data_IF_675531477195
#
_entry.id   IF_675531477195
#
_cell.length_a   1.000
_cell.length_b   1.000
_cell.length_c   1.000
_cell.angle_alpha   90.00
_cell.angle_beta   90.00
_cell.angle_gamma   90.00
#
_symmetry.space_group_name_H-M   'P 1'
#
loop_
_entity.id
_entity.type
_entity.pdbx_description
1 polymer ?
#
# COMPACT_ATOMS: atom_id res chain seq x y z
N UNK A 1 -24.71 54.06 -34.20
CA UNK A 1 -24.58 52.72 -34.67
C UNK A 1 -25.43 51.94 -33.35
N UNK A 2 -26.24 52.10 -32.81
CA UNK A 2 -26.14 50.54 -31.13
C UNK A 2 -26.98 50.12 -32.09
N UNK A 3 -26.83 48.69 -31.95
CA UNK A 3 -27.44 47.12 -32.60
C UNK A 3 -28.49 46.69 -30.54
N UNK A 4 -29.38 47.53 -30.81
CA UNK A 4 -30.63 47.06 -29.39
C UNK A 4 -30.97 45.38 -30.35
N UNK A 5 -29.83 44.39 -29.08
CA UNK A 5 -31.17 43.35 -29.28
C UNK A 5 -31.50 43.00 -28.42
N UNK A 6 -33.20 42.16 -29.19
CA UNK A 6 -34.53 42.01 -28.75
C UNK A 6 -34.48 41.31 -27.59
N UNK A 7 -35.40 41.16 -26.46
CA UNK A 7 -35.13 40.82 -25.12
C UNK A 7 -35.16 39.41 -25.17
N UNK A 8 -35.80 38.76 -26.71
CA UNK A 8 -35.67 37.32 -26.64
C UNK A 8 -34.89 36.32 -26.93
N UNK A 9 -33.48 37.49 -27.40
CA UNK A 9 -32.58 36.71 -27.48
C UNK A 9 -31.67 36.77 -25.93
N UNK A 10 -31.70 37.19 -25.49
CA UNK A 10 -31.10 37.33 -24.09
C UNK A 10 -31.69 36.15 -23.47
N UNK A 11 -32.79 35.58 -23.54
CA UNK A 11 -33.21 34.49 -22.96
C UNK A 11 -32.84 33.30 -23.36
N UNK A 12 -32.21 33.05 -24.49
CA UNK A 12 -32.32 32.07 -25.69
C UNK A 12 -30.35 31.97 -25.26
N UNK A 13 -29.43 33.19 -24.87
CA UNK A 13 -28.63 32.69 -24.31
C UNK A 13 -28.44 32.39 -22.82
N UNK A 14 -29.39 32.84 -21.99
CA UNK A 14 -29.10 32.25 -20.98
C UNK A 14 -29.71 31.29 -20.55
N UNK A 15 -30.55 30.36 -21.24
CA UNK A 15 -30.90 29.16 -21.22
C UNK A 15 -30.02 28.08 -21.58
N UNK A 16 -29.35 28.80 -22.73
CA UNK A 16 -28.27 27.69 -23.41
C UNK A 16 -26.96 27.70 -22.24
N UNK A 17 -26.47 29.00 -21.38
CA UNK A 17 -25.79 28.76 -20.30
C UNK A 17 -25.90 28.33 -19.28
N UNK A 18 -27.33 27.97 -18.77
CA UNK A 18 -27.80 27.05 -18.11
C UNK A 18 -27.67 25.70 -18.40
N UNK A 19 -27.90 25.43 -19.40
CA UNK A 19 -27.90 24.12 -19.67
C UNK A 19 -26.11 23.37 -20.31
N UNK A 20 -25.43 24.54 -20.68
CA UNK A 20 -23.79 24.27 -20.39
C UNK A 20 -23.20 24.30 -19.24
N UNK A 21 -23.97 24.83 -18.31
CA UNK A 21 -23.27 24.30 -16.62
C UNK A 21 -23.98 23.41 -16.10
N UNK A 22 -25.05 22.81 -17.08
CA UNK A 22 -25.41 21.60 -15.99
C UNK A 22 -24.94 20.15 -16.53
N UNK A 23 -24.55 20.84 -17.91
CA UNK A 23 -23.88 19.81 -18.80
C UNK A 23 -22.34 19.70 -18.09
N UNK A 24 -21.44 20.49 -17.81
CA UNK A 24 -20.22 20.98 -17.29
C UNK A 24 -20.08 20.39 -16.16
N UNK A 25 -21.16 19.93 -15.13
CA UNK A 25 -21.23 19.56 -14.15
C UNK A 25 -21.18 17.92 -14.11
N UNK A 26 -21.85 17.32 -15.01
CA UNK A 26 -22.04 16.01 -15.80
C UNK A 26 -20.20 15.46 -15.71
N UNK A 27 -19.54 16.52 -16.09
CA UNK A 27 -17.99 16.27 -16.28
C UNK A 27 -17.14 16.48 -15.33
N UNK A 28 -17.85 16.87 -14.00
CA UNK A 28 -16.87 17.00 -12.38
C UNK A 28 -17.71 15.79 -11.32
N UNK A 29 -18.50 15.45 -11.30
CA UNK A 29 -19.04 14.53 -10.52
C UNK A 29 -18.10 12.96 -11.59
N UNK A 30 -17.18 12.83 -10.36
CA UNK A 30 -16.46 10.98 -10.30
C UNK A 30 -18.10 10.41 -10.65
N UNK A 31 -17.91 9.22 -11.37
CA UNK A 31 -19.40 8.91 -11.33
C UNK A 31 -19.34 8.29 -9.77
N UNK A 32 -20.77 8.54 -9.35
CA UNK A 32 -21.08 7.52 -8.11
C UNK A 32 -20.39 6.43 -8.04
N UNK A 33 -19.85 5.72 -7.09
CA UNK A 33 -19.49 4.69 -6.75
C UNK A 33 -20.45 3.79 -6.90
N UNK A 34 -21.02 3.44 -7.90
CA UNK A 34 -21.76 2.24 -8.04
C UNK A 34 -20.81 1.16 -7.00
N UNK A 35 -21.29 0.49 -6.29
CA UNK A 35 -20.34 -0.81 -5.39
C UNK A 35 -19.79 -1.79 -6.73
N UNK A 36 -18.68 -1.40 -7.07
CA UNK A 36 -17.62 -2.13 -7.71
C UNK A 36 -17.20 -2.98 -7.16
N UNK A 37 -18.01 -4.67 -7.43
CA UNK A 37 -17.11 -5.88 -6.65
C UNK A 37 -16.09 -5.88 -6.74
N UNK A 38 -15.28 -4.76 -5.81
CA UNK A 38 -13.80 -5.04 -5.34
C UNK A 38 -13.91 -5.92 -4.15
N UNK A 39 -13.62 -7.03 -4.95
CA UNK A 39 -13.17 -8.81 -4.14
C UNK A 39 -12.32 -9.43 -5.29
N UNK A 40 -11.81 -9.36 -6.00
CA UNK A 40 -10.61 -9.54 -6.86
C UNK A 40 -8.97 -8.87 -6.21
N UNK A 41 -8.31 -9.93 -5.79
CA UNK A 41 -6.84 -9.13 -5.08
C UNK A 41 -6.18 -9.85 -6.15
N UNK A 42 -4.71 -8.95 -6.03
CA UNK A 42 -3.97 -8.82 -6.72
C UNK A 42 -2.68 -10.18 -6.35
N UNK A 43 -3.00 -10.93 -5.61
CA UNK A 43 -2.44 -12.17 -5.33
C UNK A 43 -2.48 -13.21 -6.19
N UNK A 44 -3.45 -13.45 -6.97
CA UNK A 44 -3.61 -13.95 -8.14
C UNK A 44 -2.19 -14.15 -9.57
N UNK A 45 -1.54 -13.07 -9.66
CA UNK A 45 -0.62 -12.83 -10.59
C UNK A 45 0.87 -13.62 -10.25
N UNK A 46 0.98 -14.10 -8.31
CA UNK A 46 2.47 -14.35 -8.44
C UNK A 46 2.89 -16.02 -8.12
N UNK A 47 2.24 -16.26 -8.69
CA UNK A 47 2.45 -18.48 -8.69
C UNK A 47 4.13 -18.55 -9.62
N UNK A 48 4.77 -18.44 -8.44
CA UNK A 48 5.87 -19.33 -9.60
C UNK A 48 7.14 -19.26 -8.17
N UNK A 49 6.94 -20.83 -7.66
CA UNK A 49 7.70 -21.46 -6.77
C UNK A 49 9.14 -21.76 -7.18
N UNK A 50 10.40 -21.21 -7.06
CA UNK A 50 11.89 -21.34 -6.83
C UNK A 50 12.29 -22.24 -6.12
N UNK A 51 12.83 -23.48 -6.42
CA UNK A 51 13.95 -24.40 -5.14
C UNK A 51 15.02 -23.87 -5.30
N UNK A 52 15.26 -24.24 -3.73
CA UNK A 52 16.88 -23.59 -4.30
C UNK A 52 17.99 -24.88 -3.82
N UNK A 53 19.24 -24.96 -4.66
CA UNK A 53 19.98 -26.08 -4.28
C UNK A 53 20.95 -25.17 -3.77
N UNK A 54 21.69 -26.00 -3.15
CA UNK A 54 23.00 -25.13 -1.98
C UNK A 54 24.11 -25.64 -3.25
N UNK A 55 25.49 -24.43 -2.30
CA UNK A 55 26.49 -24.64 -2.56
C UNK A 55 27.39 -23.98 -1.18
N UNK A 56 28.83 -24.40 -1.25
CA UNK A 56 29.39 -24.09 0.02
C UNK A 56 30.03 -22.87 0.19
N UNK A 57 30.21 -21.50 0.33
CA UNK A 57 31.53 -20.23 0.71
C UNK A 57 31.19 -19.84 1.86
N UNK A 58 32.34 -19.43 2.63
CA UNK A 58 32.12 -19.37 3.96
C UNK A 58 32.09 -17.71 4.29
N UNK A 59 31.23 -17.21 4.69
CA UNK A 59 30.90 -15.86 4.98
C UNK A 59 29.62 -16.09 5.85
N UNK A 60 29.73 -15.29 7.01
CA UNK A 60 29.04 -15.12 8.10
C UNK A 60 27.15 -14.69 7.49
N UNK A 61 26.35 -15.77 7.58
CA UNK A 61 25.21 -15.93 6.52
C UNK A 61 23.96 -16.05 7.68
N UNK A 62 23.67 -14.77 8.03
CA UNK A 62 22.75 -14.41 8.76
C UNK A 62 21.35 -14.94 8.06
N UNK A 63 20.56 -16.09 8.52
CA UNK A 63 19.09 -16.08 8.06
C UNK A 63 18.14 -15.51 9.02
N UNK A 64 17.25 -14.44 7.97
CA UNK A 64 16.48 -14.01 8.39
C UNK A 64 15.18 -14.76 8.13
N UNK A 65 14.52 -15.27 9.16
CA UNK A 65 12.93 -16.18 8.86
C UNK A 65 12.09 -15.06 8.24
N UNK A 66 11.65 -15.00 6.80
CA UNK A 66 10.74 -14.16 6.99
C UNK A 66 9.19 -15.04 7.21
N UNK A 67 8.62 -14.80 7.84
CA UNK A 67 7.14 -15.76 8.08
C UNK A 67 6.65 -14.55 7.39
N UNK A 68 6.12 -15.38 6.13
CA UNK A 68 5.28 -14.75 5.50
C UNK A 68 3.68 -15.18 6.03
N UNK A 69 2.97 -13.93 6.95
CA UNK A 69 1.65 -14.54 6.88
C UNK A 69 0.60 -15.44 5.69
N UNK A 70 0.32 -16.40 6.31
CA UNK A 70 -0.96 -16.92 5.38
C UNK A 70 -1.88 -16.25 5.61
N UNK A 71 -2.68 -15.45 4.83
CA UNK A 71 -4.05 -15.23 4.49
C UNK A 71 -4.81 -14.92 5.40
N UNK A 72 -6.14 -13.61 5.14
CA UNK A 72 -6.94 -13.51 5.63
C UNK A 72 -8.21 -14.40 5.63
N UNK A 73 -7.80 -15.58 4.84
CA UNK A 73 -8.91 -16.45 3.90
C UNK A 73 -9.63 -17.09 5.21
N UNK A 74 -9.25 -17.26 6.50
CA UNK A 74 -10.27 -17.94 7.68
C UNK A 74 -11.65 -16.29 7.81
N UNK A 75 -11.08 -15.49 7.92
CA UNK A 75 -12.03 -14.04 8.08
C UNK A 75 -13.42 -13.80 6.56
N UNK A 76 -12.46 -14.14 5.59
CA UNK A 76 -13.49 -14.11 4.36
C UNK A 76 -14.16 -15.43 4.14
N UNK A 77 -14.01 -16.78 4.58
CA UNK A 77 -14.80 -17.59 4.83
C UNK A 77 -15.75 -17.34 5.94
N UNK A 78 -15.23 -17.13 6.93
CA UNK A 78 -16.70 -16.34 8.10
C UNK A 78 -17.25 -15.30 7.46
N UNK A 79 -17.04 -14.42 7.14
CA UNK A 79 -18.20 -13.30 6.52
C UNK A 79 -19.08 -14.06 5.15
N UNK A 80 -18.39 -15.04 4.22
CA UNK A 80 -19.11 -15.59 3.43
C UNK A 80 -19.89 -16.48 3.61
N UNK A 81 -20.26 -17.30 4.72
CA UNK A 81 -20.77 -18.54 5.49
C UNK A 81 -21.86 -17.97 6.68
N UNK A 82 -21.03 -16.72 7.60
CA UNK A 82 -22.21 -16.02 7.98
C UNK A 82 -23.52 -16.09 7.43
N UNK A 83 -24.65 -16.01 8.18
CA UNK A 83 -26.31 -15.88 7.97
C UNK A 83 -26.07 -14.14 7.91
N UNK A 84 -27.07 -13.40 7.02
CA UNK A 84 -26.89 -12.22 6.73
C UNK A 84 -27.95 -11.69 8.07
N UNK A 85 -27.09 -10.42 8.23
CA UNK A 85 -27.64 -9.35 9.64
C UNK A 85 -27.15 -9.70 10.88
N UNK A 86 -26.48 -10.92 10.38
CA UNK A 86 -26.00 -11.81 12.23
C UNK A 86 -24.54 -10.89 12.51
N UNK A 87 -24.49 -10.77 14.09
CA UNK A 87 -23.27 -9.95 15.11
C UNK A 87 -22.05 -10.94 14.09
N UNK A 88 -22.11 -12.14 13.90
CA UNK A 88 -20.98 -13.14 13.15
C UNK A 88 -20.18 -12.61 11.90
N UNK A 89 -21.53 -12.14 11.31
CA UNK A 89 -21.19 -11.51 9.69
C UNK A 89 -20.45 -9.94 9.89
N UNK A 90 -20.90 -9.36 10.84
CA UNK A 90 -20.34 -7.63 11.31
C UNK A 90 -19.01 -7.74 11.85
N UNK A 91 -18.52 -8.60 12.50
CA UNK A 91 -17.41 -8.68 13.53
C UNK A 91 -16.07 -9.50 12.06
N UNK A 92 -16.98 -10.06 11.40
CA UNK A 92 -16.06 -11.00 10.17
C UNK A 92 -15.53 -9.97 9.41
N UNK A 93 -16.82 -9.11 8.61
CA UNK A 93 -16.62 -8.46 7.81
C UNK A 93 -15.61 -7.28 8.35
N UNK A 94 -15.50 -7.01 9.78
CA UNK A 94 -14.79 -5.64 10.03
C UNK A 94 -13.58 -6.02 10.68
N UNK A 95 -13.34 -7.50 10.78
CA UNK A 95 -11.87 -7.78 11.07
C UNK A 95 -11.36 -8.44 9.59
N UNK A 96 -12.31 -8.74 8.27
CA UNK A 96 -11.55 -8.77 7.04
C UNK A 96 -11.16 -7.38 6.31
N UNK A 97 -12.48 -6.15 6.70
CA UNK A 97 -11.56 -4.56 6.57
C UNK A 97 -10.21 -4.38 7.50
N UNK A 98 -9.95 -4.67 8.40
CA UNK A 98 -8.75 -4.61 9.43
C UNK A 98 -7.50 -4.66 9.05
N UNK A 99 -7.35 -6.27 8.24
CA UNK A 99 -6.43 -6.84 7.67
C UNK A 99 -6.19 -6.14 6.26
N UNK A 100 -7.36 -5.99 5.23
CA UNK A 100 -7.59 -5.31 4.06
C UNK A 100 -6.65 -4.18 4.23
N UNK A 101 -7.35 -3.19 5.57
CA UNK A 101 -7.02 -1.59 5.04
C UNK A 101 -4.99 -1.84 5.57
N UNK A 102 -5.21 -2.33 6.35
CA UNK A 102 -3.02 -2.85 6.70
C UNK A 102 -2.38 -3.36 5.44
N UNK A 103 -3.35 -3.76 5.06
CA UNK A 103 -1.92 -4.69 3.40
C UNK A 103 -2.27 -3.35 2.43
N UNK A 104 -3.15 -3.25 1.72
CA UNK A 104 -3.28 -1.53 1.68
C UNK A 104 -2.21 -0.23 2.01
N UNK A 105 -2.63 -0.33 3.25
CA UNK A 105 -1.68 0.55 3.94
C UNK A 105 0.14 0.33 3.39
N UNK A 106 0.55 -0.91 4.06
CA UNK A 106 1.66 -1.28 4.20
C UNK A 106 2.24 -1.35 3.00
N UNK A 107 1.60 -1.59 1.89
CA UNK A 107 1.99 -1.72 0.56
C UNK A 107 2.48 -0.31 -0.15
N UNK A 108 0.95 0.79 -0.10
CA UNK A 108 1.16 1.74 -0.73
C UNK A 108 1.98 2.07 -0.03
N UNK A 109 2.15 2.31 1.57
CA UNK A 109 3.84 3.48 1.58
C UNK A 109 5.01 2.66 1.56
N UNK A 110 4.60 1.96 1.41
CA UNK A 110 6.23 0.90 0.87
C UNK A 110 7.01 1.55 -0.08
N UNK A 111 5.95 1.39 -0.93
CA UNK A 111 5.71 1.91 -2.55
C UNK A 111 6.04 3.22 -2.99
N UNK A 112 5.61 3.92 -2.23
CA UNK A 112 5.81 5.42 -1.98
C UNK A 112 6.80 6.34 -1.53
N UNK A 113 7.85 5.79 -0.80
CA UNK A 113 8.81 6.11 -0.18
C UNK A 113 9.56 5.02 -0.97
N UNK A 114 9.71 4.54 -1.70
CA UNK A 114 10.99 3.79 -2.67
C UNK A 114 10.96 5.32 -3.59
N UNK A 115 9.44 5.38 -4.13
CA UNK A 115 9.31 6.07 -5.17
C UNK A 115 10.03 7.66 -5.27
N UNK A 116 9.64 7.97 -3.59
CA UNK A 116 10.43 9.44 -3.42
C UNK A 116 11.93 9.51 -2.90
N UNK A 117 12.68 7.98 -2.48
CA UNK A 117 13.38 8.06 -2.10
C UNK A 117 14.55 8.01 -3.85
N UNK A 118 13.88 7.02 -4.47
CA UNK A 118 14.82 6.57 -6.10
C UNK A 118 14.05 6.81 -7.19
N UNK A 119 12.78 7.66 -6.90
CA UNK A 119 12.22 8.27 -8.72
C UNK A 119 11.10 6.92 -8.78
N UNK A 120 9.93 7.55 -9.15
CA UNK A 120 9.09 6.65 -9.94
C UNK A 120 9.29 5.03 -10.30
N UNK A 121 9.81 4.96 -11.76
CA UNK A 121 10.69 3.62 -12.18
C UNK A 121 11.82 3.25 -11.15
N UNK A 122 12.63 4.00 -10.81
CA UNK A 122 14.03 3.09 -10.37
C UNK A 122 13.69 2.90 -8.53
N UNK A 123 12.46 3.29 -8.19
CA UNK A 123 12.01 3.23 -7.13
C UNK A 123 11.22 1.72 -6.98
N UNK A 124 10.64 1.17 -7.94
CA UNK A 124 9.91 0.01 -7.82
C UNK A 124 10.84 -0.93 -8.65
N UNK A 125 11.94 -0.91 -8.84
CA UNK A 125 13.46 -1.53 -9.55
C UNK A 125 13.70 -2.20 -8.40
N UNK A 126 14.50 -1.24 -7.62
CA UNK A 126 15.34 -1.13 -6.32
C UNK A 126 14.62 -1.72 -5.67
N UNK A 127 13.16 -1.38 -4.98
CA UNK A 127 12.52 -2.30 -3.89
C UNK A 127 12.03 -3.73 -4.32
N UNK A 128 11.78 -4.10 -5.59
CA UNK A 128 12.04 -5.69 -5.79
C UNK A 128 13.11 -5.86 -6.50
N UNK A 129 14.43 -5.45 -6.73
CA UNK A 129 15.44 -6.07 -6.65
C UNK A 129 15.29 -7.72 -6.09
N UNK A 130 16.29 -8.72 -6.51
CA UNK A 130 16.68 -9.28 -6.15
C UNK A 130 18.22 -9.89 -6.24
N UNK A 131 18.48 -10.25 -4.82
CA UNK A 131 19.70 -10.71 -4.90
C UNK A 131 20.39 -11.66 -5.18
N UNK A 132 21.80 -11.72 -6.41
CA UNK A 132 22.24 -12.84 -7.11
C UNK A 132 22.64 -14.35 -5.45
N UNK A 133 21.64 -15.54 -6.42
CA UNK A 133 21.97 -16.91 -5.59
C UNK A 133 23.49 -16.57 -4.93
N UNK A 134 23.37 -17.34 -3.58
CA UNK A 134 24.92 -17.06 -2.62
C UNK A 134 25.27 -15.43 -2.14
N UNK A 135 24.81 -14.65 -2.62
CA UNK A 135 24.67 -13.02 -1.68
C UNK A 135 23.80 -13.19 -0.55
N UNK A 136 24.25 -12.66 0.80
CA UNK A 136 23.34 -12.29 1.68
C UNK A 136 22.26 -11.47 1.14
N UNK A 137 20.97 -11.15 2.39
CA UNK A 137 20.13 -10.39 1.92
C UNK A 137 20.53 -8.64 1.69
N UNK A 138 20.79 -8.33 2.79
CA UNK A 138 21.77 -7.23 2.82
C UNK A 138 23.08 -7.36 4.25
N UNK A 139 23.92 -6.32 3.70
CA UNK A 139 25.68 -6.41 3.82
C UNK A 139 25.52 -5.71 5.50
N UNK A 140 24.34 -4.89 5.65
CA UNK A 140 24.19 -4.33 7.28
C UNK A 140 22.99 -4.29 7.82
N UNK A 141 23.13 -5.13 8.78
CA UNK A 141 22.42 -6.12 9.56
C UNK A 141 21.53 -4.77 10.23
N UNK A 142 22.34 -4.37 10.60
CA UNK A 142 22.22 -3.04 11.87
C UNK A 142 21.21 -1.85 10.71
N UNK A 143 21.57 -1.60 9.48
CA UNK A 143 20.93 -0.49 8.87
C UNK A 143 19.88 -1.02 8.82
N UNK A 144 19.32 -2.78 8.18
CA UNK A 144 17.87 -2.72 7.76
C UNK A 144 17.41 -3.00 9.01
N UNK A 145 17.35 -3.23 10.34
CA UNK A 145 17.02 -2.93 11.72
C UNK A 145 16.30 -1.42 11.68
N UNK A 146 17.10 -0.77 11.40
CA UNK A 146 16.85 0.88 11.39
C UNK A 146 15.69 1.08 10.27
N UNK A 147 15.64 1.03 9.67
CA UNK A 147 15.05 1.03 8.31
C UNK A 147 13.75 0.57 8.97
N UNK A 148 13.27 -0.61 8.79
CA UNK A 148 12.02 -1.37 9.48
C UNK A 148 11.59 -0.66 10.73
N UNK A 149 12.21 -0.15 11.97
CA UNK A 149 12.32 0.55 12.72
C UNK A 149 11.39 1.98 12.87
N UNK A 150 12.54 2.53 11.83
CA UNK A 150 11.86 3.77 11.22
C UNK A 150 10.71 4.25 10.50
N UNK A 151 10.27 3.18 9.58
CA UNK A 151 9.28 2.82 9.06
C UNK A 151 7.60 2.60 9.58
N UNK A 152 8.28 1.77 11.31
CA UNK A 152 6.94 1.22 12.19
C UNK A 152 6.94 2.40 12.53
N UNK A 153 7.69 3.34 12.78
CA UNK A 153 7.22 4.32 13.76
C UNK A 153 6.52 5.73 12.93
N UNK A 154 6.80 5.98 11.53
CA UNK A 154 5.85 6.50 11.08
C UNK A 154 4.81 6.35 10.80
N UNK A 155 4.85 4.89 10.71
CA UNK A 155 3.65 4.46 9.48
C UNK A 155 2.79 3.02 10.21
N UNK A 156 3.10 2.85 11.51
CA UNK A 156 2.63 1.74 11.83
C UNK A 156 3.33 0.52 11.95
N UNK A 157 2.80 -1.09 12.34
CA UNK A 157 3.68 -1.94 12.43
C UNK A 157 2.96 -2.70 11.23
N UNK A 158 3.86 -3.21 11.12
CA UNK A 158 4.06 -4.00 9.15
C UNK A 158 3.33 -5.37 9.67
N UNK A 159 3.36 -6.18 10.89
CA UNK A 159 2.80 -7.22 11.30
C UNK A 159 3.33 -8.20 10.68
N UNK A 160 2.79 -9.71 10.61
CA UNK A 160 3.40 -10.75 10.00
C UNK A 160 2.95 -10.50 8.39
N UNK A 161 2.50 -9.43 7.96
CA UNK A 161 2.18 -9.23 6.77
C UNK A 161 3.08 -8.36 6.34
N UNK A 162 3.73 -7.37 6.57
CA UNK A 162 4.32 -6.32 6.23
C UNK A 162 6.21 -6.61 6.20
N UNK A 163 6.34 -8.25 7.21
CA UNK A 163 7.92 -8.73 6.79
C UNK A 163 7.97 -9.38 5.26
N UNK A 164 6.48 -9.21 4.50
CA UNK A 164 7.00 -9.59 3.05
C UNK A 164 8.01 -8.73 2.07
N UNK A 165 8.00 -7.18 3.02
CA UNK A 165 8.89 -6.16 2.53
C UNK A 165 10.26 -6.49 2.93
N UNK A 166 10.92 -7.14 3.80
CA UNK A 166 12.05 -6.82 4.25
C UNK A 166 13.06 -6.90 3.28
N UNK A 167 12.99 -7.22 1.97
CA UNK A 167 13.66 -7.30 1.03
C UNK A 167 13.61 -5.87 0.53
N UNK A 168 12.31 -5.30 0.50
CA UNK A 168 12.68 -3.71 0.04
C UNK A 168 13.11 -2.83 0.68
N UNK A 169 13.41 -3.46 2.39
CA UNK A 169 14.36 -2.60 3.47
C UNK A 169 15.66 -2.87 3.53
N UNK A 170 15.81 -4.25 2.79
CA UNK A 170 17.38 -4.68 2.82
C UNK A 170 17.96 -3.90 1.51
N UNK A 171 17.13 -3.52 0.69
CA UNK A 171 17.28 -2.36 -0.94
C UNK A 171 17.87 -1.42 -0.96
N UNK A 172 16.71 -0.38 0.02
CA UNK A 172 16.91 0.40 0.62
C UNK A 172 18.24 1.19 1.06
N UNK A 173 18.46 -0.38 2.22
CA UNK A 173 19.80 -0.09 3.02
C UNK A 173 21.04 -0.40 2.40
N UNK A 174 21.00 -1.52 1.36
CA UNK A 174 22.22 -1.88 0.40
C UNK A 174 22.15 -0.60 -0.46
N UNK A 175 21.27 0.53 -0.76
CA UNK A 175 21.56 1.55 -1.44
C UNK A 175 22.79 2.75 -0.95
N UNK A 176 22.58 2.33 0.47
CA UNK A 176 23.08 3.56 0.93
C UNK A 176 21.99 4.41 1.48
N UNK A 177 20.67 4.24 1.95
CA UNK A 177 19.90 5.46 2.61
C UNK A 177 20.32 5.59 3.55
N UNK A 178 20.14 6.65 4.50
CA UNK A 178 20.42 6.72 5.81
C UNK A 178 19.44 7.09 6.48
N UNK A 179 19.47 6.85 7.75
CA UNK A 179 18.19 6.96 8.82
C UNK A 179 17.67 8.20 8.45
N UNK A 180 18.01 9.18 8.54
CA UNK A 180 17.46 10.76 8.34
C UNK A 180 16.63 10.70 7.62
N UNK A 181 17.22 10.33 5.91
CA UNK A 181 15.95 10.23 4.62
C UNK A 181 15.33 9.22 4.88
N UNK A 182 15.09 8.17 5.72
CA UNK A 182 14.14 7.51 5.76
C UNK A 182 13.28 8.11 6.72
N UNK A 183 13.52 8.66 8.04
CA UNK A 183 12.48 9.39 8.64
C UNK A 183 11.55 10.10 7.83
N UNK A 184 12.17 10.98 7.22
CA UNK A 184 11.70 12.65 6.83
C UNK A 184 10.58 12.15 5.72
N UNK A 185 11.26 11.16 4.61
CA UNK A 185 10.39 10.38 3.46
C UNK A 185 9.10 9.71 4.22
N UNK A 186 9.21 8.72 5.15
CA UNK A 186 8.50 8.07 5.61
C UNK A 186 7.64 9.03 7.01
N UNK A 187 7.56 9.93 7.55
CA UNK A 187 6.71 10.90 7.42
C UNK A 187 5.64 11.59 7.00
N UNK A 188 6.73 11.85 5.65
CA UNK A 188 5.95 12.73 4.84
C UNK A 188 4.66 11.89 4.36
N UNK A 189 5.16 10.55 3.56
CA UNK A 189 4.24 9.35 3.35
C UNK A 189 3.03 8.76 4.15
N UNK A 190 3.90 8.82 5.44
CA UNK A 190 2.78 8.57 6.29
C UNK A 190 2.02 9.21 7.32
N UNK A 191 1.34 10.49 6.78
CA UNK A 191 0.81 11.74 7.50
C UNK A 191 -0.26 10.97 8.32
N UNK A 192 -1.18 9.80 7.57
CA UNK A 192 -2.53 9.19 8.70
C UNK A 192 -1.69 7.92 8.43
N UNK A 193 -1.83 7.11 9.45
CA UNK A 193 -2.10 6.05 9.79
C UNK A 193 -3.22 5.57 10.28
N UNK A 194 -3.48 4.34 9.51
CA UNK A 194 -4.95 3.68 9.77
C UNK A 194 -5.28 3.54 10.95
N UNK A 195 -6.52 3.70 11.89
CA UNK A 195 -6.07 3.43 13.41
C UNK A 195 -7.19 1.73 13.35
N UNK A 196 -5.97 0.69 12.97
CA UNK A 196 -6.91 -0.12 12.68
C UNK A 196 -6.01 -1.16 14.19
N UNK A 197 -6.40 -2.25 14.43
CA UNK A 197 -6.05 -3.04 15.83
C UNK A 197 -4.17 -3.54 15.37
N UNK A 198 -4.51 -3.64 13.98
CA UNK A 198 -3.07 -4.33 13.95
C UNK A 198 -2.05 -3.43 13.28
N UNK A 199 -2.65 -2.02 12.80
CA UNK A 199 -1.45 -1.06 12.74
C UNK A 199 -0.79 -0.80 14.06
N UNK A 200 -1.52 -0.59 15.08
CA UNK A 200 -1.01 -0.48 16.65
C UNK A 200 0.60 -0.76 16.79
N UNK A 201 1.38 -0.08 17.54
CA UNK A 201 2.48 -0.32 18.03
C UNK A 201 2.61 -1.03 19.08
N UNK A 202 1.38 -1.59 19.96
CA UNK A 202 1.06 -2.04 21.58
C UNK A 202 1.93 -3.01 21.61
N UNK A 203 2.36 -3.85 20.64
CA UNK A 203 2.81 -5.52 20.41
C UNK A 203 4.43 -5.24 20.38
N UNK A 204 5.16 -4.03 20.43
CA UNK A 204 6.26 -3.37 20.13
C UNK A 204 6.43 -3.47 18.42
N UNK A 205 7.81 -3.64 18.17
CA UNK A 205 8.21 -2.93 16.63
C UNK A 205 8.67 -5.26 16.42
N UNK A 206 8.54 -4.60 14.90
CA UNK A 206 8.45 -6.04 14.41
C UNK A 206 10.27 -7.32 14.01
N UNK A 207 10.61 -6.60 15.01
CA UNK A 207 12.41 -7.25 14.86
C UNK A 207 13.28 -6.98 16.37
#
# INVERSE_FOLDING_TARGET
MQATMAPVALFSIAAICVSLLSLLSCHLLPSYACLDPVLRLPSEISGRRLKAGGDDSVGTRWAIPIAGSSGYGNYRHQFLNSPEGSSEKLDAQKELLDILTLRVHVDNSINLIGKLLFGSEKGIQVLSAVQKTGQPLVDDLACLKSMIQIFETHCGSLSDYGMKHTRSFANICNAGINNETMAKVSAEVCSHIPSTRRSSLHRGFSI
#
